data_IF_487451867947
#
_entry.id   IF_487451867947
#
_cell.length_a   1.000
_cell.length_b   1.000
_cell.length_c   1.000
_cell.angle_alpha   90.00
_cell.angle_beta   90.00
_cell.angle_gamma   90.00
#
_symmetry.space_group_name_H-M   'P 1'
#
loop_
_entity.id
_entity.type
_entity.pdbx_description
1 polymer ?
#
# COMPACT_ATOMS: atom_id res chain seq x y z
N UNK A 1 -72.13 32.71 -9.65
CA UNK A 1 -73.21 31.02 -9.53
C UNK A 1 -71.82 30.06 -10.41
N UNK A 2 -71.02 29.45 -9.60
CA UNK A 2 -71.36 27.64 -9.26
C UNK A 2 -70.36 27.66 -10.75
N UNK A 3 -69.12 26.99 -10.18
CA UNK A 3 -68.90 25.67 -10.29
C UNK A 3 -68.35 24.87 -11.20
N UNK A 4 -67.44 23.74 -11.73
CA UNK A 4 -66.74 22.98 -10.55
C UNK A 4 -65.33 22.55 -10.82
N UNK A 5 -64.34 22.13 -10.67
CA UNK A 5 -63.42 21.08 -10.79
C UNK A 5 -63.48 19.83 -11.17
N UNK A 6 -62.96 18.99 -12.56
CA UNK A 6 -62.41 18.05 -12.12
C UNK A 6 -61.13 17.58 -12.51
N UNK A 7 -60.36 16.93 -11.84
CA UNK A 7 -59.00 16.38 -12.28
C UNK A 7 -59.24 14.69 -12.61
N UNK A 8 -59.01 14.19 -13.36
CA UNK A 8 -59.10 13.04 -14.02
C UNK A 8 -57.71 11.95 -13.73
N UNK A 9 -57.88 11.32 -12.67
CA UNK A 9 -56.92 10.35 -12.19
C UNK A 9 -56.78 8.90 -13.20
N UNK A 10 -55.97 8.53 -13.67
CA UNK A 10 -55.16 7.36 -14.82
C UNK A 10 -54.65 6.62 -14.03
N UNK A 11 -55.70 5.86 -13.26
CA UNK A 11 -54.70 4.25 -12.69
C UNK A 11 -54.76 3.34 -13.71
N UNK A 12 -53.31 2.56 -13.96
CA UNK A 12 -53.17 2.03 -14.59
C UNK A 12 -52.53 0.35 -14.35
N UNK A 13 -53.36 -0.62 -13.73
CA UNK A 13 -53.65 -1.73 -13.27
C UNK A 13 -52.65 -2.55 -14.07
N UNK A 14 -51.37 -3.59 -12.75
CA UNK A 14 -50.61 -4.59 -13.66
C UNK A 14 -51.23 -5.89 -13.48
N UNK A 15 -51.56 -6.45 -14.73
CA UNK A 15 -51.77 -7.81 -14.47
C UNK A 15 -50.46 -8.37 -14.20
N UNK A 16 -50.80 -9.65 -12.85
CA UNK A 16 -50.04 -10.72 -13.20
C UNK A 16 -50.03 -11.77 -13.86
N UNK A 17 -49.30 -12.55 -14.24
CA UNK A 17 -48.78 -13.81 -15.11
C UNK A 17 -48.82 -14.83 -14.00
N UNK A 18 -49.28 -15.82 -13.86
CA UNK A 18 -48.23 -17.19 -13.29
C UNK A 18 -47.97 -17.66 -14.31
N UNK A 19 -47.13 -17.88 -14.32
CA UNK A 19 -46.05 -19.33 -14.91
C UNK A 19 -46.06 -20.29 -14.07
N UNK A 20 -46.41 -21.72 -13.92
CA UNK A 20 -46.25 -22.38 -12.85
C UNK A 20 -45.35 -23.08 -13.90
N UNK A 21 -44.00 -23.51 -13.34
CA UNK A 21 -42.92 -24.44 -13.33
C UNK A 21 -42.70 -25.71 -12.47
N UNK A 22 -43.09 -26.74 -12.77
CA UNK A 22 -42.88 -27.81 -12.14
C UNK A 22 -41.42 -27.80 -11.73
N UNK A 23 -40.74 -27.69 -10.48
CA UNK A 23 -39.71 -27.53 -9.76
C UNK A 23 -39.47 -29.11 -9.34
N UNK A 24 -37.96 -29.80 -9.70
CA UNK A 24 -38.05 -30.71 -8.92
C UNK A 24 -37.44 -30.32 -7.40
N UNK A 25 -37.29 -31.44 -6.69
CA UNK A 25 -36.60 -30.94 -5.31
C UNK A 25 -35.62 -30.38 -5.00
N UNK A 26 -35.71 -29.85 -4.03
CA UNK A 26 -33.88 -29.14 -4.19
C UNK A 26 -33.25 -30.37 -3.46
N UNK A 27 -32.26 -30.38 -3.66
CA UNK A 27 -30.91 -31.31 -3.68
C UNK A 27 -30.79 -31.46 -1.90
N UNK A 28 -30.30 -32.21 -1.44
CA UNK A 28 -30.24 -31.56 0.30
C UNK A 28 -29.13 -30.78 0.68
N UNK A 29 -29.08 -29.87 1.52
CA UNK A 29 -28.08 -29.13 1.75
C UNK A 29 -27.40 -29.48 2.41
N UNK A 30 -25.90 -29.40 2.14
CA UNK A 30 -24.79 -30.11 2.86
C UNK A 30 -25.18 -29.53 4.29
N UNK A 31 -25.07 -30.27 5.24
CA UNK A 31 -25.25 -30.47 6.25
C UNK A 31 -23.84 -29.79 6.99
N UNK A 32 -23.79 -28.20 7.50
CA UNK A 32 -22.68 -28.17 8.31
C UNK A 32 -21.58 -28.80 8.41
N UNK A 33 -20.82 -29.17 8.12
CA UNK A 33 -19.71 -29.64 8.05
C UNK A 33 -19.32 -29.20 9.77
N UNK A 34 -19.25 -29.96 10.63
CA UNK A 34 -18.65 -29.65 11.86
C UNK A 34 -17.31 -28.56 11.38
N UNK A 35 -17.14 -27.53 11.85
CA UNK A 35 -15.97 -26.62 11.53
C UNK A 35 -15.11 -27.24 12.78
N UNK A 36 -13.98 -28.21 12.15
CA UNK A 36 -13.08 -28.28 12.67
C UNK A 36 -12.14 -26.92 13.14
N UNK A 37 -12.38 -27.28 14.27
CA UNK A 37 -11.27 -25.65 15.07
C UNK A 37 -9.99 -25.62 14.53
N UNK A 38 -9.92 -25.06 13.04
CA UNK A 38 -8.98 -24.20 12.58
C UNK A 38 -7.86 -23.51 13.59
N UNK A 39 -6.90 -24.12 14.28
CA UNK A 39 -5.86 -23.69 14.93
C UNK A 39 -5.18 -22.68 14.57
N UNK A 40 -5.82 -21.59 15.14
CA UNK A 40 -5.33 -20.15 14.93
C UNK A 40 -3.56 -20.05 15.40
N UNK A 41 -2.69 -19.12 14.31
CA UNK A 41 -1.60 -18.83 14.81
C UNK A 41 -1.52 -18.11 16.25
N UNK A 42 -0.63 -18.23 16.55
CA UNK A 42 -0.44 -17.61 18.22
C UNK A 42 -1.19 -15.69 18.07
N UNK A 43 -0.63 -15.31 16.97
CA UNK A 43 -0.48 -13.91 17.35
C UNK A 43 -1.86 -13.50 16.52
N UNK A 44 -2.80 -14.25 16.36
CA UNK A 44 -4.00 -14.56 15.12
C UNK A 44 -5.58 -14.53 16.35
N UNK A 45 -6.31 -13.38 15.74
CA UNK A 45 -7.54 -13.58 16.08
C UNK A 45 -8.70 -13.86 15.37
N UNK A 46 -9.94 -14.07 15.24
CA UNK A 46 -10.96 -14.08 14.24
C UNK A 46 -11.91 -12.98 14.31
N UNK A 47 -11.91 -11.91 13.35
CA UNK A 47 -12.93 -10.93 12.94
C UNK A 47 -14.03 -11.32 12.59
N UNK A 48 -15.24 -11.92 13.41
CA UNK A 48 -17.34 -11.90 12.92
C UNK A 48 -17.59 -10.94 12.74
N UNK A 49 -17.60 -10.82 11.12
CA UNK A 49 -18.39 -9.87 10.29
C UNK A 49 -19.72 -9.30 10.33
N UNK A 50 -20.29 -10.66 10.87
CA UNK A 50 -21.94 -10.53 11.44
C UNK A 50 -21.88 -9.40 12.48
N UNK A 51 -21.13 -9.29 13.86
CA UNK A 51 -21.15 -9.23 14.56
C UNK A 51 -21.15 -7.08 14.70
N UNK A 52 -20.47 -7.06 13.39
CA UNK A 52 -20.51 -5.19 13.01
C UNK A 52 -21.27 -4.91 12.11
N UNK A 53 -21.42 -6.11 11.34
CA UNK A 53 -22.55 -5.45 10.38
C UNK A 53 -23.96 -4.75 10.89
N UNK A 54 -24.35 -4.72 12.00
CA UNK A 54 -25.77 -4.34 11.84
C UNK A 54 -25.34 -3.98 13.85
N UNK A 55 -24.62 -2.75 14.39
CA UNK A 55 -24.53 -2.37 15.63
C UNK A 55 -25.31 -1.90 16.67
N UNK A 56 -26.91 -2.02 16.02
CA UNK A 56 -28.02 -1.79 16.59
C UNK A 56 -28.06 -0.54 17.85
N UNK A 57 -28.86 -0.10 18.27
CA UNK A 57 -29.48 0.70 18.74
C UNK A 57 -28.13 1.55 20.13
N UNK A 58 -28.09 0.54 20.30
CA UNK A 58 -26.40 0.88 21.60
C UNK A 58 -24.78 0.95 21.02
N UNK A 59 -25.31 0.80 19.34
CA UNK A 59 -24.04 0.49 18.97
C UNK A 59 -23.41 1.88 18.69
N UNK A 60 -21.77 1.72 18.25
CA UNK A 60 -20.75 3.32 18.91
C UNK A 60 -20.69 3.12 17.21
N UNK A 61 -20.64 4.20 16.81
CA UNK A 61 -20.06 4.56 15.65
C UNK A 61 -18.20 5.33 15.48
N UNK A 62 -17.49 4.84 14.88
CA UNK A 62 -16.11 5.42 15.09
C UNK A 62 -16.66 6.97 14.31
N UNK A 63 -15.38 7.96 14.85
CA UNK A 63 -15.72 9.24 14.51
C UNK A 63 -15.12 9.64 13.17
N UNK A 64 -13.99 8.88 13.68
CA UNK A 64 -12.39 8.90 12.62
C UNK A 64 -12.13 8.14 12.54
N UNK A 65 -11.78 7.78 10.65
CA UNK A 65 -11.04 6.43 10.53
C UNK A 65 -9.39 6.85 10.54
N UNK A 66 -8.99 8.38 10.99
CA UNK A 66 -8.10 8.27 10.98
C UNK A 66 -7.13 8.22 12.05
N UNK A 67 -7.96 8.12 13.00
CA UNK A 67 -7.80 8.64 15.34
C UNK A 67 -8.28 7.52 15.36
N UNK A 68 -8.98 6.69 15.41
CA UNK A 68 -9.74 5.32 15.82
C UNK A 68 -10.00 4.02 14.60
N UNK A 69 -8.81 2.91 15.32
CA UNK A 69 -8.78 1.79 14.39
C UNK A 69 -9.80 1.01 15.24
N UNK A 70 -9.68 0.21 13.93
CA UNK A 70 -10.81 -1.07 13.88
C UNK A 70 -10.24 -1.89 14.58
N UNK A 71 -10.46 -2.26 15.74
CA UNK A 71 -10.24 -3.26 16.69
C UNK A 71 -10.99 -4.09 17.71
N UNK A 72 -11.72 -4.61 17.26
CA UNK A 72 -12.84 -4.95 17.60
C UNK A 72 -13.05 -6.29 18.82
N UNK A 73 -11.46 -6.91 18.58
CA UNK A 73 -11.45 -8.01 19.58
C UNK A 73 -10.39 -7.43 21.14
N UNK A 74 -10.31 -6.07 20.77
CA UNK A 74 -9.41 -5.31 21.81
C UNK A 74 -8.13 -5.89 22.17
N UNK A 75 -7.54 -6.37 21.29
CA UNK A 75 -6.08 -7.40 21.20
C UNK A 75 -4.98 -6.66 21.27
N UNK A 76 -3.56 -6.63 22.11
CA UNK A 76 -2.73 -5.80 21.87
C UNK A 76 -1.78 -5.98 20.65
N UNK A 77 -1.65 -4.82 19.98
CA UNK A 77 -0.67 -5.12 19.24
C UNK A 77 0.72 -5.36 18.75
N UNK A 78 1.52 -5.97 18.68
CA UNK A 78 1.22 -6.06 16.88
C UNK A 78 0.11 -7.39 16.51
N UNK A 79 -0.45 -7.96 16.05
CA UNK A 79 -1.34 -8.70 16.17
C UNK A 79 -1.53 -9.33 14.53
N UNK A 80 -2.52 -10.23 14.69
CA UNK A 80 -3.50 -10.63 12.77
C UNK A 80 -4.80 -10.90 13.09
N UNK A 81 -5.57 -10.09 12.32
CA UNK A 81 -7.07 -10.33 12.32
C UNK A 81 -7.83 -10.63 11.45
N UNK A 82 -8.24 -11.46 11.27
CA UNK A 82 -8.78 -12.55 10.62
C UNK A 82 -10.07 -12.52 9.94
N UNK A 83 -10.52 -12.03 8.88
CA UNK A 83 -11.44 -11.67 8.37
C UNK A 83 -12.42 -12.50 7.21
N UNK A 84 -11.55 -13.45 7.21
CA UNK A 84 -11.87 -14.04 5.59
C UNK A 84 -10.98 -15.68 6.16
N UNK A 85 -10.82 -16.55 6.09
CA UNK A 85 -10.78 -17.74 6.35
C UNK A 85 -9.47 -17.80 5.81
N UNK A 86 -9.68 -17.29 4.48
CA UNK A 86 -8.29 -17.64 3.31
C UNK A 86 -7.17 -17.16 3.75
N UNK A 87 -7.27 -16.26 4.35
CA UNK A 87 -6.35 -15.43 4.85
C UNK A 87 -5.05 -16.12 5.96
N UNK A 88 -5.72 -17.22 6.83
CA UNK A 88 -5.29 -18.63 7.48
C UNK A 88 -4.14 -19.19 6.70
N UNK A 89 -3.99 -19.19 5.18
CA UNK A 89 -3.09 -20.01 4.46
C UNK A 89 -2.16 -18.70 3.74
N UNK A 90 -2.42 -17.32 3.58
CA UNK A 90 -1.56 -16.25 3.80
C UNK A 90 -0.40 -16.83 4.91
N UNK A 91 -1.06 -16.64 6.26
CA UNK A 91 -0.28 -16.78 7.54
C UNK A 91 0.56 -17.72 7.50
N UNK A 92 -0.37 -19.00 7.36
CA UNK A 92 0.49 -20.61 7.71
C UNK A 92 0.11 -20.84 9.09
N UNK A 93 0.54 -21.58 9.99
CA UNK A 93 0.26 -22.31 10.78
C UNK A 93 1.23 -21.44 12.08
N UNK A 94 2.29 -21.21 11.61
CA UNK A 94 3.47 -20.66 12.87
C UNK A 94 4.14 -18.95 12.42
N UNK A 95 2.87 -18.46 11.86
CA UNK A 95 2.74 -16.85 11.97
C UNK A 95 3.34 -16.10 12.68
N UNK A 96 4.01 -15.11 12.66
CA UNK A 96 4.47 -13.90 13.43
C UNK A 96 5.00 -12.67 13.44
N UNK A 97 4.34 -11.90 14.41
CA UNK A 97 4.67 -10.48 13.72
C UNK A 97 5.65 -9.69 15.24
N UNK A 98 6.70 -8.92 14.87
CA UNK A 98 7.27 -8.36 16.33
C UNK A 98 8.22 -7.30 15.34
N UNK A 99 8.54 -6.09 16.31
CA UNK A 99 9.26 -5.04 16.06
C UNK A 99 11.14 -6.14 15.81
N UNK A 100 11.92 -5.41 14.41
CA UNK A 100 13.16 -6.03 14.55
C UNK A 100 14.52 -4.65 14.33
N UNK A 101 13.85 -2.90 14.38
CA UNK A 101 14.46 -1.96 14.52
C UNK A 101 13.42 -1.22 15.07
N UNK A 102 13.92 -0.44 15.87
CA UNK A 102 13.07 1.37 16.51
C UNK A 102 14.08 1.93 17.07
N UNK A 103 13.45 3.16 16.83
CA UNK A 103 14.24 4.49 16.77
C UNK A 103 12.59 5.68 17.37
N UNK A 104 12.42 5.97 18.71
CA UNK A 104 11.21 6.64 18.79
C UNK A 104 11.58 8.26 18.44
N UNK A 105 12.66 8.19 18.37
CA UNK A 105 12.66 10.00 17.71
C UNK A 105 13.24 10.25 16.43
N UNK A 106 12.87 9.24 15.48
CA UNK A 106 13.06 9.44 14.17
C UNK A 106 12.31 8.56 13.85
N UNK A 107 11.50 9.00 12.69
CA UNK A 107 11.39 8.30 11.82
C UNK A 107 11.94 8.11 10.39
N UNK A 108 12.90 6.66 11.20
CA UNK A 108 13.54 6.22 9.79
C UNK A 108 13.29 5.04 8.98
N UNK A 109 12.26 5.10 9.24
CA UNK A 109 11.40 3.61 8.39
C UNK A 109 9.98 4.20 7.65
N UNK A 110 10.02 4.99 6.87
CA UNK A 110 8.70 5.25 6.51
C UNK A 110 8.34 4.83 4.91
N UNK A 111 9.69 4.78 3.70
CA UNK A 111 9.43 4.74 2.94
C UNK A 111 10.56 4.00 1.61
N UNK A 112 9.84 3.80 0.73
CA UNK A 112 11.05 2.56 -0.33
C UNK A 112 11.57 1.28 -0.06
N UNK A 113 10.56 0.70 0.30
CA UNK A 113 11.45 -0.16 0.74
C UNK A 113 12.22 -1.53 0.13
N UNK A 114 13.30 -1.75 -0.32
CA UNK A 114 13.50 -2.58 -1.31
C UNK A 114 14.59 -3.60 -0.96
N UNK A 115 13.90 -4.72 -1.82
CA UNK A 115 15.00 -5.57 -0.96
C UNK A 115 15.98 -6.58 -1.86
N UNK A 116 17.09 -6.74 -1.57
CA UNK A 116 18.06 -6.83 -2.06
C UNK A 116 18.76 -8.26 -1.98
N UNK A 117 18.42 -9.52 -2.70
CA UNK A 117 19.14 -10.81 -2.44
C UNK A 117 20.11 -11.15 -2.22
N UNK A 118 21.17 -10.24 -2.99
CA UNK A 118 22.45 -10.75 -2.86
C UNK A 118 23.37 -10.40 -1.62
N UNK A 119 23.00 -9.51 -0.99
CA UNK A 119 22.93 -9.55 0.31
C UNK A 119 22.13 -9.73 1.75
N UNK A 120 20.98 -9.65 1.10
CA UNK A 120 20.16 -10.04 1.46
C UNK A 120 19.49 -8.78 3.12
N UNK A 121 19.70 -7.70 2.06
CA UNK A 121 19.21 -6.73 2.67
C UNK A 121 18.27 -5.80 2.43
N UNK A 122 17.87 -5.17 3.15
CA UNK A 122 16.40 -4.04 2.91
C UNK A 122 16.88 -2.74 3.14
N UNK A 123 16.86 -1.62 1.81
CA UNK A 123 17.28 -0.66 1.71
C UNK A 123 15.74 0.31 1.79
N UNK A 124 15.40 1.63 2.62
CA UNK A 124 14.27 2.41 2.58
C UNK A 124 14.83 3.65 3.46
N UNK A 125 13.97 4.40 2.82
CA UNK A 125 13.93 5.69 3.34
C UNK A 125 13.23 6.49 4.63
N UNK A 126 13.59 7.35 5.49
CA UNK A 126 13.21 7.60 6.16
C UNK A 126 12.09 8.88 5.81
N UNK A 127 11.25 9.45 6.40
CA UNK A 127 9.72 9.77 6.38
C UNK A 127 10.77 11.56 5.63
N UNK A 128 10.01 11.79 4.68
CA UNK A 128 10.38 13.14 4.24
C UNK A 128 9.70 14.49 4.58
N UNK A 129 9.50 14.27 5.53
CA UNK A 129 8.65 15.49 6.32
C UNK A 129 8.35 15.48 7.47
N UNK A 130 7.21 15.90 7.98
CA UNK A 130 6.80 16.34 9.15
C UNK A 130 7.97 16.36 10.39
N UNK A 131 7.31 16.30 11.78
CA UNK A 131 7.60 16.39 13.21
C UNK A 131 9.03 15.81 13.46
N UNK A 132 8.92 14.04 13.20
CA UNK A 132 9.69 13.07 13.26
C UNK A 132 10.70 12.91 11.99
N UNK A 133 10.35 13.19 10.64
CA UNK A 133 11.25 12.98 9.67
C UNK A 133 12.77 13.64 9.48
N UNK A 134 12.82 14.91 10.36
CA UNK A 134 13.68 15.53 10.59
C UNK A 134 14.34 16.61 9.61
N UNK A 135 13.85 16.22 8.37
CA UNK A 135 13.73 16.48 7.03
C UNK A 135 12.85 17.99 6.62
N UNK A 136 12.59 18.99 5.90
CA UNK A 136 12.08 19.61 5.20
C UNK A 136 13.31 20.07 4.30
N UNK A 137 12.70 21.90 3.79
CA UNK A 137 13.46 22.71 2.30
C UNK A 137 14.78 22.87 2.63
N UNK A 138 15.27 22.32 4.01
CA UNK A 138 17.05 22.99 3.98
C UNK A 138 17.27 21.83 4.49
N UNK A 139 16.64 20.55 4.57
CA UNK A 139 17.41 19.45 5.04
C UNK A 139 16.72 18.67 4.32
N UNK A 140 17.80 17.08 4.02
CA UNK A 140 17.63 16.04 3.40
C UNK A 140 16.88 14.89 4.04
N UNK A 141 15.95 14.19 3.52
CA UNK A 141 15.67 12.54 4.30
C UNK A 141 16.57 11.64 4.56
N UNK A 142 16.62 10.95 5.23
CA UNK A 142 18.23 9.87 4.57
C UNK A 142 17.32 8.00 4.13
N UNK A 143 18.35 8.00 3.45
CA UNK A 143 18.30 6.61 3.01
C UNK A 143 19.02 5.68 3.80
N UNK A 144 18.42 4.08 4.52
CA UNK A 144 19.29 3.21 5.00
C UNK A 144 19.04 1.89 4.75
N UNK A 145 19.37 1.69 5.52
CA UNK A 145 19.71 -0.28 5.08
C UNK A 145 19.64 -1.01 6.67
N UNK A 146 18.90 -2.22 6.69
CA UNK A 146 18.85 -3.09 7.62
C UNK A 146 19.57 -4.58 6.81
N UNK A 147 20.17 -5.23 7.72
CA UNK A 147 20.64 -6.56 6.94
C UNK A 147 19.48 -8.06 7.47
N UNK A 148 18.47 -8.73 6.83
CA UNK A 148 17.82 -9.99 7.66
C UNK A 148 18.96 -10.78 7.72
N UNK A 149 20.02 -10.91 7.93
CA UNK A 149 20.63 -11.94 8.55
C UNK A 149 21.41 -11.93 10.09
N UNK A 150 21.48 -10.19 10.63
CA UNK A 150 21.23 -9.84 11.30
C UNK A 150 20.15 -9.97 12.49
N UNK A 151 18.81 -9.82 11.51
CA UNK A 151 17.58 -9.78 11.88
C UNK A 151 17.16 -11.00 12.49
N UNK A 152 17.99 -12.35 11.34
CA UNK A 152 17.13 -13.88 12.06
C UNK A 152 18.70 -14.36 13.57
N UNK A 153 19.73 -13.39 13.03
CA UNK A 153 20.49 -14.05 14.19
C UNK A 153 19.80 -13.40 15.30
N UNK A 154 18.82 -11.87 15.81
CA UNK A 154 18.98 -11.42 17.15
C UNK A 154 17.45 -12.03 16.99
N UNK A 155 16.60 -12.73 16.47
CA UNK A 155 15.21 -13.66 17.16
C UNK A 155 15.74 -14.61 17.17
N UNK A 156 16.64 -15.62 16.97
CA UNK A 156 17.54 -16.72 17.05
C UNK A 156 18.06 -16.76 18.37
N UNK A 157 18.68 -15.71 18.96
CA UNK A 157 19.25 -14.99 20.14
C UNK A 157 18.09 -14.45 21.72
N UNK A 158 16.99 -14.60 20.89
CA UNK A 158 15.33 -13.74 21.88
C UNK A 158 15.43 -15.40 22.41
N UNK A 159 15.25 -16.02 21.01
CA UNK A 159 14.58 -17.47 21.69
C UNK A 159 12.99 -17.99 21.00
N UNK A 160 12.23 -18.76 21.59
CA UNK A 160 10.74 -18.45 21.62
C UNK A 160 9.76 -17.60 21.68
N UNK A 161 9.16 -17.00 21.34
CA UNK A 161 8.38 -15.89 20.92
C UNK A 161 8.52 -15.13 20.06
N UNK A 162 7.64 -13.59 20.31
CA UNK A 162 7.33 -12.31 19.33
C UNK A 162 7.81 -11.08 20.13
N UNK A 163 8.91 -11.58 20.92
CA UNK A 163 8.99 -10.18 21.73
C UNK A 163 10.52 -9.70 20.73
N UNK A 164 10.05 -8.21 21.00
CA UNK A 164 10.84 -7.07 19.96
C UNK A 164 12.90 -7.56 20.11
N UNK A 165 13.29 -7.33 18.73
CA UNK A 165 14.92 -7.19 18.80
C UNK A 165 14.74 -5.51 17.87
N UNK A 166 16.37 -5.35 18.14
CA UNK A 166 16.74 -4.84 17.21
C UNK A 166 17.91 -4.29 16.87
N UNK A 167 18.27 -4.32 15.71
CA UNK A 167 18.79 -4.53 14.68
C UNK A 167 19.57 -3.14 14.43
N UNK A 168 20.94 -2.89 14.02
CA UNK A 168 21.76 -1.89 13.33
C UNK A 168 21.26 -1.13 12.19
N UNK A 169 20.54 -0.04 12.18
CA UNK A 169 20.52 0.70 10.67
C UNK A 169 21.36 1.24 9.97
N UNK A 170 22.26 1.11 9.03
CA UNK A 170 23.11 2.09 8.26
C UNK A 170 22.32 2.84 7.36
N UNK A 171 22.95 4.01 7.70
CA UNK A 171 22.35 5.07 6.77
C UNK A 171 23.36 4.90 5.29
N UNK A 172 23.05 5.30 4.07
CA UNK A 172 23.69 5.03 2.88
C UNK A 172 24.01 6.33 2.78
N UNK A 173 25.56 6.84 2.24
CA UNK A 173 25.88 7.90 1.98
C UNK A 173 25.83 8.69 0.56
N UNK A 174 25.06 9.50 0.20
CA UNK A 174 24.47 9.59 -1.30
C UNK A 174 24.30 11.24 -1.43
N UNK A 175 24.55 11.17 -3.13
CA UNK A 175 24.98 13.03 -2.86
C UNK A 175 24.04 13.61 -2.95
N UNK A 176 23.69 14.68 -2.72
CA UNK A 176 22.71 15.55 -2.64
C UNK A 176 22.13 15.92 -3.75
N UNK A 177 22.12 15.39 -5.03
CA UNK A 177 21.24 15.23 -6.09
C UNK A 177 20.35 14.08 -5.76
N UNK A 178 20.31 13.43 -4.69
CA UNK A 178 19.27 12.35 -4.49
C UNK A 178 18.49 12.91 -3.09
N UNK A 179 17.14 13.50 -3.45
CA UNK A 179 16.65 14.60 -2.10
C UNK A 179 15.06 13.88 -2.34
N UNK A 180 14.74 13.81 -0.87
CA UNK A 180 13.59 13.64 -0.29
C UNK A 180 13.21 12.13 -1.23
N UNK A 181 14.01 10.95 -1.34
CA UNK A 181 13.91 9.73 -1.54
C UNK A 181 12.13 9.17 -0.65
N UNK A 182 11.06 9.11 -1.61
CA UNK A 182 9.95 8.49 -1.05
C UNK A 182 9.96 7.34 -1.51
N UNK A 183 9.50 7.09 -2.76
CA UNK A 183 9.08 5.76 -2.78
C UNK A 183 10.62 5.05 -3.58
N UNK A 184 10.57 3.71 -4.10
CA UNK A 184 11.70 3.09 -4.72
C UNK A 184 11.33 1.54 -5.24
N UNK A 185 11.67 0.92 -6.04
CA UNK A 185 11.94 -0.36 -6.58
C UNK A 185 13.22 -0.99 -7.63
N UNK A 186 13.06 -2.42 -7.49
CA UNK A 186 13.86 -2.94 -7.62
C UNK A 186 14.24 -4.07 -6.96
N UNK A 187 15.59 -4.25 -7.55
CA UNK A 187 16.80 -3.86 -8.17
C UNK A 187 16.63 -4.13 -9.22
N UNK A 188 17.20 -3.24 -10.41
CA UNK A 188 17.06 -3.07 -11.53
C UNK A 188 18.54 -3.40 -12.00
N UNK A 189 18.81 -4.01 -13.04
CA UNK A 189 20.22 -4.65 -13.46
C UNK A 189 21.17 -4.40 -11.90
N UNK A 190 20.36 -4.73 -10.56
CA UNK A 190 21.39 -4.52 -9.68
C UNK A 190 21.42 -3.19 -8.84
N UNK A 191 21.16 -2.39 -9.79
CA UNK A 191 20.97 -0.56 -8.99
C UNK A 191 19.56 -0.58 -8.16
N UNK A 192 19.71 0.14 -7.24
CA UNK A 192 18.35 0.51 -6.78
C UNK A 192 17.64 1.49 -7.70
N UNK A 193 16.43 1.65 -8.07
CA UNK A 193 15.29 2.83 -8.59
C UNK A 193 15.16 3.95 -7.61
N UNK A 194 15.26 5.28 -7.25
CA UNK A 194 15.01 5.59 -6.41
C UNK A 194 13.89 6.56 -7.11
N UNK A 195 12.90 7.18 -6.21
CA UNK A 195 11.88 8.27 -6.81
C UNK A 195 12.11 9.32 -5.38
N UNK A 196 12.34 10.38 -6.09
CA UNK A 196 12.55 11.50 -4.81
C UNK A 196 12.02 12.42 -5.11
N UNK A 197 10.87 13.01 -4.41
CA UNK A 197 9.92 14.34 -4.25
C UNK A 197 10.85 15.19 -4.69
N UNK A 198 11.91 15.56 -4.65
CA UNK A 198 12.57 17.24 -4.82
C UNK A 198 12.57 18.07 -3.42
N UNK A 199 13.49 18.81 -3.46
CA UNK A 199 13.09 20.18 -2.09
C UNK A 199 13.89 21.16 -2.77
N UNK A 200 12.90 22.18 -2.31
CA UNK A 200 12.77 23.37 -2.73
C UNK A 200 13.15 23.77 -4.03
N UNK A 201 14.39 23.96 -4.74
CA UNK A 201 14.89 24.31 -6.26
C UNK A 201 14.88 23.45 -6.64
N UNK A 202 15.67 22.15 -6.28
CA UNK A 202 15.85 21.01 -6.99
C UNK A 202 14.77 20.25 -7.24
N UNK A 203 15.02 19.50 -8.24
CA UNK A 203 13.76 18.97 -8.87
C UNK A 203 13.55 17.36 -8.32
N UNK A 204 12.04 17.16 -8.43
CA UNK A 204 11.64 15.17 -8.14
C UNK A 204 12.67 14.83 -9.15
N UNK A 205 12.95 13.39 -8.67
CA UNK A 205 13.94 12.69 -9.67
C UNK A 205 13.80 11.29 -9.74
N UNK A 206 13.44 10.73 -10.84
CA UNK A 206 13.71 9.16 -10.85
C UNK A 206 15.13 8.85 -11.29
N UNK A 207 15.99 8.19 -10.21
CA UNK A 207 17.31 7.75 -10.38
C UNK A 207 17.71 6.32 -9.78
N UNK A 208 18.99 5.88 -10.64
CA UNK A 208 19.51 4.63 -10.22
C UNK A 208 20.55 5.42 -9.28
N UNK A 209 20.46 4.16 -8.57
CA UNK A 209 21.86 4.12 -7.18
C UNK A 209 22.43 2.88 -6.95
N UNK A 210 23.46 2.88 -7.02
CA UNK A 210 24.47 1.62 -6.54
C UNK A 210 24.26 1.39 -5.11
N UNK A 211 23.78 0.05 -5.08
CA UNK A 211 23.25 -0.43 -3.54
C UNK A 211 24.98 -0.54 -2.26
N UNK A 212 25.65 -0.67 -3.35
CA UNK A 212 27.08 -0.65 -2.76
C UNK A 212 28.24 0.47 -2.65
N UNK A 213 29.26 0.75 -1.70
CA UNK A 213 29.92 1.96 -2.28
C UNK A 213 30.77 2.31 -2.99
N UNK A 214 31.31 2.77 -4.07
CA UNK A 214 30.69 4.33 -3.35
C UNK A 214 29.31 5.08 -3.83
N UNK A 215 28.08 4.14 -4.44
CA UNK A 215 27.01 4.79 -4.24
C UNK A 215 26.92 4.97 -5.62
N UNK A 216 27.18 5.25 -6.86
CA UNK A 216 27.02 5.58 -7.40
C UNK A 216 25.69 6.01 -8.09
N UNK A 217 25.43 7.14 -8.16
CA UNK A 217 24.03 7.92 -8.92
C UNK A 217 23.98 8.22 -10.29
N UNK A 218 22.74 7.72 -10.77
CA UNK A 218 22.33 8.20 -12.17
C UNK A 218 20.69 8.84 -12.25
N UNK A 219 20.66 10.23 -12.80
CA UNK A 219 19.61 10.51 -12.80
C UNK A 219 19.10 10.22 -14.36
N UNK A 220 17.84 9.63 -13.93
CA UNK A 220 17.15 8.71 -15.79
C UNK A 220 16.30 10.20 -15.73
N UNK A 221 15.28 10.78 -14.79
CA UNK A 221 14.75 11.63 -15.49
C UNK A 221 14.60 12.55 -14.00
N UNK A 222 14.16 13.86 -14.82
CA UNK A 222 13.99 15.22 -13.31
C UNK A 222 12.90 15.55 -14.03
N UNK A 223 11.68 16.02 -15.29
CA UNK A 223 11.23 16.37 -15.69
C UNK A 223 10.10 16.13 -16.68
N UNK A 224 8.91 16.74 -17.09
CA UNK A 224 8.61 16.43 -18.37
C UNK A 224 8.21 17.26 -19.09
N UNK A 225 9.65 17.24 -20.39
CA UNK A 225 9.34 18.12 -21.41
C UNK A 225 9.75 19.69 -20.90
N UNK A 226 10.41 19.91 -20.10
CA UNK A 226 10.99 21.18 -19.46
C UNK A 226 9.91 21.50 -18.11
N UNK A 227 8.77 20.73 -18.06
CA UNK A 227 7.83 20.97 -16.87
C UNK A 227 8.49 20.46 -15.86
N UNK A 228 8.36 20.98 -14.58
CA UNK A 228 9.04 20.19 -13.61
C UNK A 228 7.86 19.15 -12.85
N UNK A 229 7.96 18.14 -12.48
CA UNK A 229 6.95 17.19 -11.65
C UNK A 229 6.70 18.05 -9.83
N UNK A 230 5.65 17.45 -9.87
CA UNK A 230 5.35 18.26 -8.36
C UNK A 230 6.24 17.81 -7.45
N UNK A 231 6.26 16.30 -7.26
CA UNK A 231 6.63 15.41 -6.06
C UNK A 231 6.98 13.76 -6.48
N UNK A 232 7.40 13.58 -7.73
CA UNK A 232 7.44 12.21 -7.19
C UNK A 232 7.00 11.16 -5.91
N UNK A 233 6.45 9.90 -5.97
CA UNK A 233 6.02 9.38 -4.41
C UNK A 233 6.55 8.28 -4.34
N UNK A 234 5.26 7.34 -5.42
CA UNK A 234 6.28 6.07 -5.72
C UNK A 234 6.27 5.08 -6.91
N UNK A 235 7.22 4.06 -7.17
CA UNK A 235 7.09 3.38 -8.83
C UNK A 235 7.41 2.16 -8.54
N UNK A 236 6.64 1.39 -9.28
CA UNK A 236 7.03 -0.05 -9.93
C UNK A 236 7.50 -0.23 -11.27
N UNK A 237 8.79 -1.22 -11.48
CA UNK A 237 8.94 -1.57 -12.65
C UNK A 237 7.88 -2.68 -13.20
N UNK A 238 6.98 -2.81 -14.24
CA UNK A 238 6.03 -3.66 -15.05
C UNK A 238 6.15 -5.08 -15.67
N UNK A 239 5.85 -6.01 -14.61
CA UNK A 239 6.66 -7.07 -14.69
C UNK A 239 6.77 -7.78 -16.39
N UNK A 240 7.65 -8.52 -16.91
CA UNK A 240 7.82 -9.08 -18.13
C UNK A 240 8.36 -7.74 -18.88
N UNK A 241 8.77 -6.36 -18.11
CA UNK A 241 9.23 -5.72 -19.15
C UNK A 241 10.38 -4.89 -18.45
N UNK A 242 11.12 -4.19 -18.87
CA UNK A 242 12.02 -2.64 -18.13
C UNK A 242 11.33 -1.75 -18.37
N UNK A 243 9.72 -1.28 -18.06
CA UNK A 243 9.51 0.11 -18.25
C UNK A 243 8.94 0.45 -16.61
N UNK A 244 9.37 1.77 -16.24
CA UNK A 244 9.16 2.20 -14.71
C UNK A 244 7.82 2.93 -14.83
N UNK A 245 7.03 3.00 -13.90
CA UNK A 245 5.77 3.34 -13.87
C UNK A 245 6.12 4.08 -12.29
N UNK A 246 5.34 5.27 -12.08
CA UNK A 246 5.77 6.16 -10.81
C UNK A 246 4.62 7.16 -11.28
N UNK A 247 4.16 7.98 -9.54
CA UNK A 247 3.14 8.62 -9.17
C UNK A 247 3.92 9.59 -8.94
N UNK A 248 3.53 11.26 -9.57
CA UNK A 248 3.67 12.76 -9.38
C UNK A 248 1.93 12.90 -8.79
N UNK A 249 2.69 13.61 -7.35
CA UNK A 249 1.72 14.29 -6.45
C UNK A 249 2.12 15.27 -5.87
N UNK A 250 0.99 16.10 -5.12
CA UNK A 250 1.18 16.93 -4.48
C UNK A 250 1.99 16.95 -3.15
N UNK A 251 2.43 16.28 -2.29
CA UNK A 251 2.65 16.31 -1.10
C UNK A 251 4.17 16.55 -0.54
N UNK A 252 4.91 16.99 -1.76
CA UNK A 252 6.11 18.01 -1.21
C UNK A 252 5.68 19.16 -0.74
N UNK A 253 4.45 19.59 -1.86
CA UNK A 253 3.94 20.56 -1.57
C UNK A 253 3.52 21.21 0.06
N UNK A 254 2.34 20.02 0.29
CA UNK A 254 1.45 19.51 1.58
C UNK A 254 2.52 19.50 2.54
N UNK A 255 3.63 19.02 2.25
CA UNK A 255 4.42 18.78 3.29
C UNK A 255 5.71 20.06 3.66
N UNK A 256 5.17 20.96 2.72
CA UNK A 256 6.29 22.09 2.95
C UNK A 256 7.76 22.02 2.30
N UNK A 257 8.22 21.61 1.46
CA UNK A 257 9.66 20.97 0.95
C UNK A 257 9.52 21.28 -0.80
N UNK A 258 8.44 21.57 -1.10
CA UNK A 258 7.81 22.27 -2.79
C UNK A 258 7.50 23.03 -2.85
N UNK A 259 7.35 23.79 -3.82
CA UNK A 259 6.86 24.84 -4.06
C UNK A 259 5.66 24.69 -4.71
N UNK A 260 4.82 25.67 -5.19
CA UNK A 260 3.56 25.15 -6.00
C UNK A 260 3.42 24.34 -6.69
N UNK A 261 2.51 23.22 -6.86
CA UNK A 261 2.52 22.43 -7.74
C UNK A 261 1.82 23.22 -9.27
N UNK A 262 2.58 22.79 -10.46
CA UNK A 262 2.18 22.83 -11.35
C UNK A 262 1.76 22.08 -12.56
N UNK A 263 1.44 20.75 -12.32
CA UNK A 263 0.92 19.50 -12.73
C UNK A 263 -0.08 19.08 -12.17
N UNK A 264 -1.33 18.19 -13.30
CA UNK A 264 -2.19 17.69 -12.65
C UNK A 264 -1.63 16.12 -11.61
N UNK A 265 -2.09 15.54 -10.76
CA UNK A 265 -1.88 14.30 -9.86
C UNK A 265 -2.55 13.16 -10.83
N UNK A 266 -1.13 12.20 -11.66
CA UNK A 266 -1.36 11.37 -12.56
C UNK A 266 -0.15 10.15 -12.60
N UNK A 267 -0.29 9.38 -13.40
CA UNK A 267 1.04 8.46 -13.14
C UNK A 267 1.54 8.50 -14.90
N UNK A 268 2.53 8.66 -14.32
CA UNK A 268 3.80 8.34 -16.07
C UNK A 268 4.14 6.60 -15.75
N UNK A 269 4.68 6.72 -17.15
CA UNK A 269 5.55 5.88 -17.66
C UNK A 269 6.66 6.37 -18.33
N UNK A 270 7.90 5.54 -18.06
CA UNK A 270 9.12 5.91 -18.33
C UNK A 270 10.04 4.83 -18.66
N UNK A 271 10.34 4.88 -19.90
CA UNK A 271 11.58 4.25 -20.73
C UNK A 271 12.69 3.99 -20.72
N UNK A 272 13.44 3.54 -19.38
CA UNK A 272 15.06 3.38 -19.02
C UNK A 272 16.21 3.31 -19.84
N UNK A 273 15.70 2.91 -21.17
CA UNK A 273 16.60 3.37 -22.30
C UNK A 273 16.73 4.12 -23.16
N UNK A 274 15.16 4.35 -23.87
CA UNK A 274 14.92 5.87 -24.25
C UNK A 274 14.85 7.35 -24.02
N UNK A 275 14.64 7.06 -22.60
CA UNK A 275 14.23 8.85 -21.55
C UNK A 275 12.87 8.79 -22.32
N UNK A 276 11.88 8.38 -22.48
CA UNK A 276 10.73 7.94 -23.43
C UNK A 276 9.73 8.43 -22.36
N UNK A 277 9.33 8.96 -21.75
CA UNK A 277 8.22 9.20 -20.72
C UNK A 277 6.84 10.18 -21.37
N UNK A 278 6.00 9.69 -20.71
CA UNK A 278 4.43 9.78 -21.22
C UNK A 278 3.61 9.27 -19.60
N UNK A 279 2.07 10.30 -19.65
CA UNK A 279 1.02 9.95 -19.15
C UNK A 279 0.38 8.43 -19.63
N UNK A 280 -0.14 7.92 -18.56
CA UNK A 280 -1.07 6.34 -18.50
C UNK A 280 -2.31 6.49 -18.02
N UNK A 281 -2.35 7.22 -16.79
CA UNK A 281 -3.47 7.68 -16.16
C UNK A 281 -3.78 8.61 -15.61
N UNK A 282 -4.83 9.43 -15.51
CA UNK A 282 -5.23 10.88 -15.03
C UNK A 282 -6.39 10.68 -13.88
N UNK A 283 -6.97 11.68 -13.29
CA UNK A 283 -8.14 12.12 -12.26
C UNK A 283 -7.99 11.22 -11.05
N UNK A 284 -7.44 11.26 -10.21
CA UNK A 284 -6.87 11.15 -9.18
C UNK A 284 -6.78 12.53 -7.64
N UNK A 285 -7.27 12.45 -7.45
CA UNK A 285 -7.15 13.19 -6.07
C UNK A 285 -6.01 13.47 -5.69
N UNK A 286 -5.06 12.17 -5.38
CA UNK A 286 -3.93 11.83 -4.78
C UNK A 286 -3.50 10.71 -5.19
N UNK A 287 -3.00 10.50 -6.39
CA UNK A 287 -2.70 9.38 -6.39
C UNK A 287 -0.52 8.37 -5.83
N UNK A 288 -0.60 7.78 -4.98
CA UNK A 288 0.29 7.52 -4.26
C UNK A 288 0.79 5.55 -4.73
N UNK A 289 0.68 4.79 -3.96
CA UNK A 289 1.20 3.51 -4.18
C UNK A 289 0.78 3.05 -5.55
N UNK A 290 1.99 2.40 -6.17
CA UNK A 290 1.42 1.40 -7.44
C UNK A 290 1.83 -0.03 -7.07
N UNK A 291 1.35 -0.77 -8.07
CA UNK A 291 1.26 -1.95 -8.15
C UNK A 291 1.19 -2.64 -9.53
N UNK A 292 1.58 -4.13 -9.62
CA UNK A 292 1.18 -5.06 -10.83
C UNK A 292 0.52 -6.45 -10.28
N UNK A 293 -0.34 -7.11 -10.84
CA UNK A 293 -0.16 -8.36 -11.04
C UNK A 293 0.60 -8.93 -11.58
N UNK A 294 0.53 -10.01 -11.11
CA UNK A 294 2.11 -10.85 -11.53
C UNK A 294 2.29 -11.54 -13.14
N UNK A 295 1.38 -11.52 -14.06
CA UNK A 295 1.23 -11.31 -15.36
C UNK A 295 1.25 -10.00 -16.06
N UNK A 296 1.27 -8.46 -15.26
CA UNK A 296 1.73 -7.30 -16.00
C UNK A 296 0.55 -6.61 -16.71
N UNK A 297 -0.81 -7.45 -16.85
CA UNK A 297 -1.96 -7.19 -17.31
C UNK A 297 -3.06 -5.97 -16.25
N UNK A 298 -2.71 -6.01 -14.88
CA UNK A 298 -3.79 -5.12 -13.86
C UNK A 298 -2.36 -4.97 -13.64
N UNK A 299 -2.99 -3.19 -12.96
CA UNK A 299 -2.26 -2.15 -12.30
C UNK A 299 -3.25 -2.04 -11.45
N UNK A 300 -2.43 -1.83 -10.20
CA UNK A 300 -3.67 -1.13 -9.13
C UNK A 300 -2.95 0.30 -8.75
N UNK A 301 -3.41 1.49 -8.56
CA UNK A 301 -3.24 2.72 -7.95
C UNK A 301 -3.80 3.51 -6.78
N UNK A 302 -3.59 3.80 -5.77
CA UNK A 302 -4.26 4.23 -4.29
C UNK A 302 -4.12 5.87 -4.55
N UNK A 303 -5.48 6.28 -4.39
CA UNK A 303 -5.85 7.48 -4.36
C UNK A 303 -6.20 7.51 -2.55
N UNK A 304 -5.72 9.01 -2.26
CA UNK A 304 -5.18 8.87 -0.85
C UNK A 304 -5.86 10.21 -0.65
N UNK A 305 -6.50 10.98 -1.51
CA UNK A 305 -7.30 12.11 -1.37
C UNK A 305 -7.75 12.61 0.01
N UNK A 306 -8.06 11.58 0.81
CA UNK A 306 -8.39 12.00 2.39
C UNK A 306 -7.57 12.89 3.32
N UNK A 307 -6.15 12.64 2.64
CA UNK A 307 -4.67 12.99 3.65
C UNK A 307 -4.45 14.41 2.61
N UNK A 308 -4.46 15.74 2.80
CA UNK A 308 -4.61 16.87 2.13
C UNK A 308 -3.44 17.80 2.74
N UNK A 309 -2.59 16.72 3.63
CA UNK A 309 -1.36 17.70 4.83
C UNK A 309 -1.62 18.86 5.42
N UNK A 310 -0.70 20.07 5.16
CA UNK A 310 -1.79 21.09 6.17
C UNK A 310 -2.97 21.82 5.78
N UNK A 311 -3.47 21.23 4.20
CA UNK A 311 -5.22 21.75 4.39
C UNK A 311 -6.27 21.39 5.46
N UNK A 312 -5.18 19.99 6.23
CA UNK A 312 -6.22 18.95 7.07
C UNK A 312 -7.36 17.87 6.25
N UNK A 313 -7.08 16.71 7.22
CA UNK A 313 -8.18 15.54 6.19
C UNK A 313 -9.30 15.84 6.35
N UNK A 314 -9.72 14.92 5.15
CA UNK A 314 -11.29 15.07 4.43
C UNK A 314 -11.48 13.23 4.86
N UNK A 315 -12.66 13.17 5.74
CA UNK A 315 -12.87 11.46 5.19
C UNK A 315 -13.80 11.40 4.11
N UNK A 316 -14.31 12.52 3.66
CA UNK A 316 -15.27 12.37 2.67
C UNK A 316 -14.39 12.15 1.01
N UNK A 317 -13.30 12.36 0.74
CA UNK A 317 -12.43 12.11 0.05
C UNK A 317 -11.76 10.90 -0.21
N UNK A 318 -11.35 10.44 -1.29
CA UNK A 318 -10.48 8.74 -1.13
C UNK A 318 -9.81 8.65 -0.23
N UNK A 319 -10.05 7.16 0.16
CA UNK A 319 -9.19 6.65 0.58
C UNK A 319 -8.85 4.94 -0.56
N UNK A 320 -8.88 4.77 -1.79
CA UNK A 320 -9.52 3.69 -2.84
C UNK A 320 -8.26 3.65 -3.28
N UNK A 321 -8.36 1.79 -3.32
CA UNK A 321 -7.53 1.43 -4.34
C UNK A 321 -8.08 1.53 -5.28
N UNK A 322 -7.56 1.23 -6.55
CA UNK A 322 -8.19 1.50 -8.12
C UNK A 322 -7.29 0.39 -9.20
N UNK A 323 -7.99 -0.62 -9.58
CA UNK A 323 -7.41 -1.52 -10.54
C UNK A 323 -7.69 -0.43 -11.83
N UNK A 324 -7.05 -0.75 -12.73
CA UNK A 324 -7.01 -1.03 -14.18
C UNK A 324 -6.31 -2.02 -15.40
N UNK A 325 -7.10 -1.73 -16.02
CA UNK A 325 -6.46 -3.11 -17.31
C UNK A 325 -5.18 -2.08 -17.95
N UNK A 326 -4.03 -2.81 -18.28
CA UNK A 326 -2.96 -2.25 -19.11
C UNK A 326 -2.76 -2.89 -20.30
N UNK A 327 -3.27 -1.77 -21.21
CA UNK A 327 -3.10 -2.18 -22.63
C UNK A 327 -2.12 -2.42 -23.07
N UNK A 328 -1.98 -3.77 -23.79
CA UNK A 328 -0.97 -4.37 -24.24
C UNK A 328 -0.07 -3.92 -25.42
N UNK A 329 -0.48 -2.81 -25.98
CA UNK A 329 0.27 -2.30 -27.11
C UNK A 329 0.88 -0.84 -26.62
N UNK A 330 0.21 0.15 -26.17
CA UNK A 330 0.65 1.74 -25.34
C UNK A 330 0.79 1.54 -24.07
N UNK A 331 1.01 0.29 -23.30
CA UNK A 331 0.45 0.35 -21.66
C UNK A 331 -0.06 1.79 -21.31
N UNK A 332 -0.90 2.08 -21.73
CA UNK A 332 -1.79 2.67 -20.87
C UNK A 332 -2.74 2.08 -20.13
N UNK A 333 -3.45 3.05 -19.26
CA UNK A 333 -4.21 2.55 -17.74
C UNK A 333 -5.76 2.05 -18.81
N UNK A 334 -6.61 1.40 -18.31
CA UNK A 334 -8.02 1.23 -18.97
C UNK A 334 -8.45 1.16 -18.11
N UNK A 335 -10.17 1.09 -18.13
CA UNK A 335 -11.09 1.09 -17.40
C UNK A 335 -11.02 0.89 -15.86
N UNK A 336 -10.65 1.89 -15.17
CA UNK A 336 -10.80 2.43 -13.61
C UNK A 336 -12.08 1.87 -13.02
N UNK A 337 -11.63 1.45 -12.19
CA UNK A 337 -12.75 0.25 -11.07
C UNK A 337 -12.22 0.41 -9.64
N UNK A 338 -12.99 0.39 -9.22
CA UNK A 338 -12.86 0.29 -7.54
C UNK A 338 -12.37 -1.02 -7.36
N UNK A 339 -11.11 -1.26 -6.20
CA UNK A 339 -10.34 -2.71 -6.07
C UNK A 339 -10.81 -2.86 -4.48
N UNK A 340 -10.53 -1.75 -4.13
CA UNK A 340 -10.70 -1.69 -2.00
C UNK A 340 -10.72 -0.35 -1.80
N UNK A 341 -11.98 -0.40 -0.61
CA UNK A 341 -11.65 1.20 0.05
C UNK A 341 -11.36 0.48 1.67
N UNK A 342 -10.21 1.74 2.09
CA UNK A 342 -9.35 1.18 3.49
C UNK A 342 -10.39 2.29 4.69
N UNK A 343 -10.92 1.06 5.22
CA UNK A 343 -11.42 1.35 6.73
C UNK A 343 -10.64 2.65 7.71
N UNK A 344 -9.65 2.32 7.84
CA UNK A 344 -8.69 3.12 8.54
C UNK A 344 -7.56 3.75 7.57
N UNK A 345 -7.71 5.38 8.30
CA UNK A 345 -6.41 6.17 7.08
C UNK A 345 -6.73 5.68 5.64
N UNK A 346 -5.20 5.28 5.19
CA UNK A 346 -5.52 5.82 3.62
C UNK A 346 -4.55 4.15 3.44
N UNK A 347 -4.47 3.75 2.25
CA UNK A 347 -3.26 2.86 1.39
C UNK A 347 -2.14 3.47 0.59
N UNK A 348 -1.14 3.34 1.25
CA UNK A 348 -0.01 4.06 1.03
C UNK A 348 0.44 3.16 -0.15
N UNK A 349 1.92 2.60 0.46
CA UNK A 349 2.96 1.96 -0.19
C UNK A 349 1.66 0.45 -0.57
N UNK A 350 2.09 -0.04 -1.59
CA UNK A 350 1.80 -1.45 -2.06
C UNK A 350 2.19 -2.42 -2.58
N UNK A 351 2.49 -3.85 -2.60
CA UNK A 351 2.94 -4.99 -2.36
C UNK A 351 1.83 -6.52 -3.11
N UNK A 352 1.95 -7.06 -4.31
CA UNK A 352 1.30 -8.36 -4.08
C UNK A 352 2.14 -9.67 -3.75
N UNK A 353 1.81 -10.37 -3.64
CA UNK A 353 2.13 -11.76 -3.17
C UNK A 353 2.16 -12.53 -4.67
N UNK A 354 2.59 -13.49 -4.37
CA UNK A 354 2.88 -14.64 -5.74
C UNK A 354 1.48 -14.99 -6.21
N UNK A 355 0.32 -15.20 -5.32
CA UNK A 355 -1.25 -15.49 -5.67
C UNK A 355 -2.12 -14.45 -5.77
N UNK A 356 -1.29 -13.09 -6.26
CA UNK A 356 -1.84 -11.82 -6.72
C UNK A 356 -2.58 -11.28 -5.71
N UNK A 357 -3.11 -11.73 -4.21
CA UNK A 357 -3.26 -10.67 -2.99
C UNK A 357 -2.50 -9.78 -2.71
N UNK A 358 -3.32 -8.15 -2.81
CA UNK A 358 -2.81 -7.03 -2.33
C UNK A 358 -2.82 -6.85 -1.05
N UNK A 359 -1.08 -6.12 -0.64
CA UNK A 359 -0.90 -5.97 0.96
C UNK A 359 -0.95 -4.32 0.34
N UNK A 360 -1.40 -3.38 1.23
CA UNK A 360 -1.26 -1.97 1.47
C UNK A 360 -0.47 -1.83 2.50
N UNK A 361 0.12 -1.06 3.21
CA UNK A 361 0.46 0.20 4.04
C UNK A 361 -1.20 0.85 4.65
N UNK A 362 -1.57 0.89 5.88
CA UNK A 362 -2.59 1.61 6.01
C UNK A 362 -2.66 2.33 7.34
N UNK A 363 -3.67 2.96 7.85
CA UNK A 363 -3.07 3.43 9.29
C UNK A 363 -3.34 2.51 10.46
N UNK A 364 -3.51 1.38 10.30
CA UNK A 364 -3.50 0.71 11.30
C UNK A 364 -2.71 -0.36 11.48
N UNK A 365 -2.07 -0.48 10.17
CA UNK A 365 -0.56 -1.62 10.06
C UNK A 365 -0.96 -1.69 8.34
N UNK A 366 -1.16 -3.29 7.62
CA UNK A 366 -0.88 -4.16 7.02
C UNK A 366 -2.63 -4.29 6.57
N UNK A 367 -3.07 -3.72 5.49
CA UNK A 367 -4.30 -4.48 5.12
C UNK A 367 -4.08 -5.34 3.94
N UNK A 368 -4.84 -6.51 3.84
CA UNK A 368 -4.65 -7.65 2.73
C UNK A 368 -6.14 -8.35 2.01
N UNK A 369 -6.24 -7.93 1.44
CA UNK A 369 -7.09 -8.42 0.22
C UNK A 369 -6.71 -9.21 -1.24
N UNK A 370 -7.58 -10.12 -1.21
CA UNK A 370 -7.58 -11.49 -2.41
C UNK A 370 -7.66 -10.56 -3.77
N UNK A 371 -7.76 -11.44 -4.42
CA UNK A 371 -7.31 -10.55 -6.29
C UNK A 371 -8.57 -10.15 -6.39
N UNK A 372 -9.90 -10.42 -5.88
CA UNK A 372 -10.70 -9.87 -6.43
C UNK A 372 -11.55 -8.67 -5.19
N UNK A 373 -10.57 -8.23 -4.36
CA UNK A 373 -10.94 -6.77 -3.64
C UNK A 373 -11.34 -7.42 -2.21
N UNK A 374 -12.17 -8.70 -2.09
CA UNK A 374 -12.47 -8.92 -0.41
C UNK A 374 -10.97 -8.85 0.48
N UNK A 375 -11.57 -8.24 1.04
CA UNK A 375 -10.84 -7.92 2.58
C UNK A 375 -10.38 -9.43 3.17
N UNK A 376 -9.36 -9.92 3.51
CA UNK A 376 -8.57 -11.12 3.99
C UNK A 376 -8.73 -10.95 5.50
N UNK A 377 -7.39 -10.09 5.68
CA UNK A 377 -7.46 -10.19 7.10
C UNK A 377 -6.63 -8.64 6.99
N UNK A 378 -5.32 -8.22 8.49
CA UNK A 378 -4.52 -7.63 8.79
C UNK A 378 -3.31 -7.48 9.30
N UNK A 379 -2.86 -7.09 9.15
CA UNK A 379 -1.64 -7.48 10.19
C UNK A 379 -1.52 -6.07 10.86
N UNK A 380 -2.01 -6.21 11.97
CA UNK A 380 -2.59 -5.06 12.71
C UNK A 380 -1.35 -4.60 13.77
N UNK A 381 -0.46 -3.29 13.63
CA UNK A 381 0.40 -2.97 14.44
C UNK A 381 0.17 -1.62 15.34
N UNK A 382 -1.61 -1.37 15.61
CA UNK A 382 -1.87 -0.08 16.15
C UNK A 382 -0.95 0.85 15.67
N UNK A 383 -0.50 0.98 14.93
CA UNK A 383 0.34 2.57 14.21
C UNK A 383 0.53 2.56 12.80
N UNK A 384 0.44 3.37 12.07
CA UNK A 384 0.39 3.74 10.85
C UNK A 384 1.51 2.74 10.25
N UNK A 385 1.39 1.96 9.25
CA UNK A 385 2.77 1.38 7.98
C UNK A 385 2.37 2.43 6.86
N UNK A 386 3.58 3.22 6.18
CA UNK A 386 3.91 3.84 4.83
C UNK A 386 3.68 2.83 3.58
N UNK A 387 5.03 1.92 4.15
CA UNK A 387 5.10 1.00 3.06
C UNK A 387 5.73 -0.37 3.47
N UNK A 388 6.06 -1.36 2.57
CA UNK A 388 6.18 -2.71 2.39
C UNK A 388 6.69 -3.13 1.84
N UNK A 389 7.80 -4.46 1.79
CA UNK A 389 8.34 -4.90 0.97
C UNK A 389 8.35 -6.79 1.42
N UNK A 390 8.22 -7.46 -0.09
CA UNK A 390 8.35 -9.14 0.42
C UNK A 390 10.17 -8.80 0.32
N UNK A 391 10.49 -9.54 1.39
CA UNK A 391 12.15 -9.88 1.46
C UNK A 391 12.47 -11.76 1.16
N UNK A 392 11.88 -11.86 0.03
CA UNK A 392 11.46 -12.92 -0.37
C UNK A 392 10.22 -13.71 0.42
N UNK A 393 10.74 -15.39 -0.15
CA UNK A 393 9.62 -15.97 0.16
C UNK A 393 9.27 -16.01 1.60
N UNK A 394 8.25 -15.85 2.69
CA UNK A 394 7.97 -15.47 4.26
C UNK A 394 8.37 -15.01 4.83
N UNK A 395 8.63 -13.99 4.20
CA UNK A 395 9.23 -12.05 5.10
C UNK A 395 8.32 -11.23 4.34
N UNK A 396 7.93 -10.80 4.90
CA UNK A 396 7.15 -9.27 5.02
C UNK A 396 8.03 -8.27 5.88
N UNK A 397 8.78 -7.18 5.39
CA UNK A 397 9.81 -5.79 6.03
C UNK A 397 8.20 -5.16 6.26
N UNK A 398 7.79 -4.29 7.06
CA UNK A 398 6.59 -3.47 7.04
C UNK A 398 7.39 -1.85 7.99
N UNK A 399 7.32 -1.02 6.65
CA UNK A 399 8.16 0.55 7.42
C UNK A 399 6.65 1.18 8.27
N UNK A 400 7.12 1.30 9.30
CA UNK A 400 5.98 1.82 10.37
C UNK A 400 6.27 2.86 11.08
N UNK A 401 6.65 4.23 10.37
CA UNK A 401 7.70 5.53 11.00
C UNK A 401 9.00 5.05 11.79
N UNK A 402 8.70 4.86 12.91
CA UNK A 402 9.94 5.15 13.86
C UNK A 402 10.02 3.45 14.28
N UNK A 403 9.54 2.52 13.38
CA UNK A 403 9.78 0.71 13.63
C UNK A 403 9.82 0.15 12.46
N UNK A 404 10.85 -0.70 12.35
CA UNK A 404 10.66 -1.58 11.48
C UNK A 404 10.31 -3.22 11.78
N UNK A 405 9.03 -3.60 11.42
CA UNK A 405 8.36 -4.62 11.67
C UNK A 405 8.76 -5.94 10.68
N UNK A 406 9.00 -7.00 10.93
CA UNK A 406 8.90 -8.03 10.15
C UNK A 406 7.90 -9.17 10.54
N UNK A 407 7.13 -9.76 9.58
CA UNK A 407 6.09 -10.44 9.15
C UNK A 407 6.59 -11.33 9.02
N UNK A 408 6.63 -13.20 9.46
CA UNK A 408 6.67 -14.55 8.97
C UNK A 408 5.47 -14.93 8.93
N UNK A 409 5.26 -14.79 7.60
CA UNK A 409 4.01 -15.78 7.31
C UNK A 409 4.64 -17.06 6.05
N UNK A 410 3.06 -17.33 5.54
CA UNK A 410 3.62 -18.56 4.23
C UNK A 410 3.34 -17.97 2.86
N UNK A 411 2.93 -16.79 2.73
CA UNK A 411 3.03 -15.80 1.34
C UNK A 411 4.27 -16.22 1.35
N UNK A 412 4.56 -16.13 -0.51
CA UNK A 412 5.07 -16.45 -1.36
C UNK A 412 5.33 -15.09 -2.01
N UNK A 413 6.88 -14.24 -1.84
CA UNK A 413 7.03 -13.17 -3.01
C UNK A 413 6.55 -13.41 -3.99
N UNK A 414 5.98 -12.59 -5.00
CA UNK A 414 5.87 -12.38 -6.35
C UNK A 414 6.93 -12.38 -6.69
N UNK A 415 7.40 -12.95 -7.63
CA UNK A 415 8.97 -13.13 -8.67
C UNK A 415 8.69 -12.20 -9.69
N UNK A 416 8.81 -10.79 -9.51
CA UNK A 416 9.05 -10.10 -10.32
C UNK A 416 10.53 -10.41 -11.17
N UNK A 417 10.53 -10.49 -12.16
CA UNK A 417 11.89 -10.77 -13.05
C UNK A 417 12.18 -9.45 -13.07
N UNK A 418 13.20 -8.59 -12.50
CA UNK A 418 13.90 -7.55 -12.72
C UNK A 418 15.05 -8.68 -13.89
N UNK A 419 15.43 -7.30 -14.87
CA UNK A 419 16.23 -7.88 -15.73
C UNK A 419 17.71 -7.35 -14.63
#
# INVERSE_FOLDING_TARGET
MVAASSIAVITVGFASWAYATLQSPPAPQPQPRAVNATILPPQAVLVNSRSFAALGNNGTFRQSALTEFFNPTNTSPPFFQVFDPAFLRILGPSATVRAVAANPTFAFAHEAPIWLPSTDEVTFASNDGGALGMSDIDHNNQVSKISLKEVAAAIKAAGHGTAAVNVSVTKLDLPDTIQMTNGGTGPFNGDLILINSGRGPLPPSVALVNPSPPHNTTVLLDNFFGRQFNSLNDAKIRPGTNKIFFTDVTYGFLNHFRPLPLMPNQVYRLDPETRAVRVVADGFDRCNGIAFSRDGKTAFVSDTGLNEGFLGNNQTQPATIYAYDVDPKTEAFKNRRVFAYVDTGIADGMQLDADDNLYAGCGDGVHVWGPDGTLLGKIFLGTTSANLVFAGNQRLVIMAETTIYLAQIAAKANKLSFP
#
